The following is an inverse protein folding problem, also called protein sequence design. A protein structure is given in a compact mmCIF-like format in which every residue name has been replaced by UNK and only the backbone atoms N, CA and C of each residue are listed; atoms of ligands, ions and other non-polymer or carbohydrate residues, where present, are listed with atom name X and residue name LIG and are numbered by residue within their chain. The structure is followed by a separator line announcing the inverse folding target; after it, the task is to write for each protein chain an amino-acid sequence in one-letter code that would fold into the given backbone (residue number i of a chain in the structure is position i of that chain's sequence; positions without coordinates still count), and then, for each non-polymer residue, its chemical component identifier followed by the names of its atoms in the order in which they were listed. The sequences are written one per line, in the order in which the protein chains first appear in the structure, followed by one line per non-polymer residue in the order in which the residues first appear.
data_IF_791075095914
#
_entry.id   IF_791075095914
#
_cell.length_a   1.000
_cell.length_b   1.000
_cell.length_c   1.000
_cell.angle_alpha   90.00
_cell.angle_beta   90.00
_cell.angle_gamma   90.00
#
_symmetry.space_group_name_H-M   'P 1'
#
loop_
_entity.id
_entity.type
_entity.pdbx_description
1 polymer ?
#
# COMPACT_ATOMS: atom_id res chain seq x y z
N UNK A 1 0.06 -25.46 -33.89
CA UNK A 1 0.13 -25.07 -32.72
C UNK A 1 0.30 -23.77 -32.31
N UNK A 2 -0.34 -23.04 -31.63
CA UNK A 2 0.12 -21.70 -31.12
C UNK A 2 -0.44 -20.70 -29.35
N UNK A 3 0.52 -21.60 -28.82
CA UNK A 3 0.01 -21.78 -27.58
C UNK A 3 1.49 -21.48 -26.43
N UNK A 4 2.10 -20.36 -25.42
CA UNK A 4 2.40 -20.83 -24.72
C UNK A 4 4.24 -20.07 -24.95
N UNK A 5 4.13 -18.57 -25.11
CA UNK A 5 4.81 -17.89 -24.51
C UNK A 5 4.32 -16.69 -23.94
N UNK A 6 3.29 -16.84 -23.07
CA UNK A 6 3.46 -15.51 -22.56
C UNK A 6 4.26 -15.01 -21.51
N UNK A 7 4.78 -13.86 -21.52
CA UNK A 7 6.16 -14.01 -21.04
C UNK A 7 5.95 -13.88 -19.09
N UNK A 8 6.44 -14.89 -18.57
CA UNK A 8 6.40 -15.04 -17.05
C UNK A 8 7.04 -14.04 -16.45
N UNK A 9 7.45 -12.89 -16.44
CA UNK A 9 7.43 -11.50 -16.13
C UNK A 9 6.32 -10.90 -16.11
N UNK A 10 5.77 -10.89 -17.30
CA UNK A 10 4.00 -10.17 -17.65
C UNK A 10 3.40 -10.83 -16.49
N UNK A 11 3.03 -11.91 -16.47
CA UNK A 11 2.03 -13.13 -15.38
C UNK A 11 2.18 -11.74 -14.25
N UNK A 12 3.51 -12.56 -13.37
CA UNK A 12 4.12 -12.29 -11.94
C UNK A 12 3.87 -10.81 -11.77
N UNK A 13 4.28 -9.89 -12.96
CA UNK A 13 3.77 -8.45 -12.59
C UNK A 13 2.47 -8.54 -12.62
N UNK A 14 1.20 -9.12 -13.04
CA UNK A 14 -0.37 -8.90 -12.94
C UNK A 14 -0.79 -9.26 -11.53
N UNK A 15 -0.07 -10.33 -10.85
CA UNK A 15 -0.74 -11.13 -9.71
C UNK A 15 0.36 -10.36 -8.75
N UNK A 16 1.42 -10.15 -8.85
CA UNK A 16 2.16 -9.39 -7.61
C UNK A 16 1.84 -8.15 -7.37
N UNK A 17 1.75 -7.56 -8.34
CA UNK A 17 1.16 -5.82 -8.20
C UNK A 17 -0.05 -5.63 -8.86
N UNK A 18 -0.81 -6.19 -9.00
CA UNK A 18 -2.41 -5.80 -9.67
C UNK A 18 -3.24 -6.09 -8.33
N UNK A 19 -2.88 -7.71 -7.54
CA UNK A 19 -3.57 -8.17 -6.52
C UNK A 19 -3.39 -8.62 -5.52
N UNK A 20 -1.64 -8.95 -5.10
CA UNK A 20 -1.22 -9.60 -3.87
C UNK A 20 -1.23 -8.14 -3.44
N UNK A 21 0.23 -7.26 -3.68
CA UNK A 21 -0.07 -5.79 -2.96
C UNK A 21 -0.80 -4.48 -2.95
N UNK A 22 -2.15 -4.53 -3.90
CA UNK A 22 -3.26 -4.24 -3.34
C UNK A 22 -3.65 -4.25 -2.52
N UNK A 23 -4.24 -6.16 -2.57
CA UNK A 23 -5.15 -6.73 -1.63
C UNK A 23 -4.27 -6.87 -0.02
N UNK A 24 -2.89 -7.03 0.38
CA UNK A 24 -1.98 -6.94 1.24
C UNK A 24 -2.43 -5.49 1.65
N UNK A 25 -1.87 -4.30 1.01
CA UNK A 25 -1.98 -2.88 1.90
C UNK A 25 -3.54 -2.54 1.63
N UNK A 26 -4.53 -3.28 1.09
CA UNK A 26 -5.89 -2.58 1.69
C UNK A 26 -6.27 -3.51 3.33
N UNK A 27 -6.00 -4.89 3.33
CA UNK A 27 -6.44 -5.51 4.43
C UNK A 27 -5.66 -5.09 5.63
N UNK A 28 -4.13 -4.48 5.61
CA UNK A 28 -3.72 -3.47 6.41
C UNK A 28 -3.89 -1.79 6.99
N UNK A 29 -4.81 -1.14 5.70
CA UNK A 29 -5.01 -0.05 5.89
C UNK A 29 -6.91 -0.28 6.70
N UNK A 30 -7.50 -1.43 6.28
CA UNK A 30 -8.57 -1.77 6.84
C UNK A 30 -8.35 -1.78 8.80
N UNK A 31 -7.29 -2.39 9.05
CA UNK A 31 -6.98 -2.67 10.31
C UNK A 31 -6.51 -1.85 10.99
N UNK A 32 -5.76 -0.34 10.04
CA UNK A 32 -5.46 0.89 10.50
C UNK A 32 -6.98 1.85 10.63
N UNK A 33 -7.77 1.77 10.10
CA UNK A 33 -9.44 2.45 9.69
C UNK A 33 -9.96 1.83 10.85
N UNK A 34 -9.97 0.53 11.32
CA UNK A 34 -11.06 -0.11 12.56
C UNK A 34 -10.25 1.04 13.48
N UNK A 35 -8.99 0.42 13.78
CA UNK A 35 -8.65 1.59 15.42
C UNK A 35 -8.22 2.74 15.38
N UNK A 36 -8.21 3.44 14.37
CA UNK A 36 -8.71 4.88 14.20
C UNK A 36 -9.95 5.46 13.32
N UNK A 37 -11.18 5.23 13.92
CA UNK A 37 -12.02 5.51 13.03
C UNK A 37 -12.58 7.25 12.59
N UNK A 38 -11.92 7.93 13.96
CA UNK A 38 -11.67 9.36 14.01
C UNK A 38 -10.87 9.83 12.77
N UNK A 39 -9.63 9.30 12.03
CA UNK A 39 -8.50 10.12 11.25
C UNK A 39 -8.62 8.75 10.28
N UNK A 40 -9.70 8.55 9.66
CA UNK A 40 -9.75 7.01 8.40
C UNK A 40 -9.27 8.23 7.04
N UNK A 41 -10.02 9.69 7.25
CA UNK A 41 -9.27 10.19 5.43
C UNK A 41 -8.01 10.51 5.37
N UNK A 42 -6.90 11.19 7.25
CA UNK A 42 -5.70 11.28 7.02
C UNK A 42 -4.90 9.67 7.32
N UNK A 43 -5.23 8.54 7.03
CA UNK A 43 -4.63 7.09 6.86
C UNK A 43 -4.48 6.59 5.66
N UNK A 44 -3.39 6.30 5.30
CA UNK A 44 -2.77 5.81 4.36
C UNK A 44 -1.35 4.33 4.62
N UNK A 45 -1.51 3.51 3.47
CA UNK A 45 -0.62 2.71 4.19
C UNK A 45 0.37 2.79 2.37
N UNK A 46 1.41 2.39 2.34
CA UNK A 46 2.70 2.70 1.73
C UNK A 46 3.14 1.23 0.95
N UNK A 47 3.57 1.34 -0.02
CA UNK A 47 4.47 -0.36 -0.53
C UNK A 47 4.97 -0.26 -1.86
N UNK A 48 5.98 -1.40 -1.82
CA UNK A 48 6.86 -1.17 -3.07
C UNK A 48 6.65 -2.31 -3.87
N UNK A 49 6.30 -2.37 -5.21
CA UNK A 49 6.72 -2.90 -6.18
C UNK A 49 8.10 -3.25 -6.85
N UNK A 50 8.58 -4.24 -6.73
CA UNK A 50 10.21 -4.43 -7.10
C UNK A 50 9.67 -5.84 -8.31
N UNK A 51 9.81 -5.28 -9.69
CA UNK A 51 9.76 -6.17 -10.79
C UNK A 51 10.89 -6.14 -11.87
N UNK A 52 11.64 -6.78 -11.74
CA UNK A 52 12.96 -7.26 -12.60
C UNK A 52 13.87 -6.15 -12.27
N UNK A 53 13.96 -5.38 -12.88
CA UNK A 53 14.97 -4.38 -12.45
C UNK A 53 13.79 -2.87 -12.53
N UNK A 54 13.05 -2.90 -12.48
CA UNK A 54 11.58 -1.88 -12.20
C UNK A 54 11.06 -1.84 -10.92
N UNK A 55 11.05 -0.31 -10.05
CA UNK A 55 11.14 0.16 -8.93
C UNK A 55 9.74 1.29 -8.62
N UNK A 56 8.41 0.33 -8.29
CA UNK A 56 7.34 1.69 -8.33
C UNK A 56 6.90 1.56 -6.68
N UNK A 57 6.30 3.08 -6.56
CA UNK A 57 5.60 3.10 -4.73
C UNK A 57 4.09 3.08 -5.35
N UNK A 58 3.36 2.41 -4.38
CA UNK A 58 1.93 2.33 -3.94
C UNK A 58 1.83 2.78 -2.82
N UNK A 59 0.50 3.52 -3.33
CA UNK A 59 -0.13 4.28 -2.17
C UNK A 59 -1.31 3.89 -1.86
N UNK A 60 -1.93 3.67 -0.87
CA UNK A 60 -3.48 3.20 -0.91
C UNK A 60 -3.66 4.46 0.38
N UNK A 61 -4.69 5.39 0.25
CA UNK A 61 -5.51 5.85 1.03
C UNK A 61 -7.25 5.31 0.87
N UNK A 62 -7.50 6.73 2.14
CA UNK A 62 -9.38 6.61 2.27
C UNK A 62 -9.85 8.31 1.85
N UNK A 63 -9.94 8.96 0.92
CA UNK A 63 -10.08 10.27 0.47
C UNK A 63 -11.21 10.63 0.79
N UNK A 64 -12.38 10.05 1.23
CA UNK A 64 -13.44 10.47 2.21
C UNK A 64 -14.39 8.94 1.95
N UNK A 65 -15.47 9.14 3.19
CA UNK A 65 -15.78 8.31 3.33
C UNK A 65 -15.28 6.89 4.34
N UNK A 66 -16.00 5.94 4.62
CA UNK A 66 -15.24 4.20 5.31
C UNK A 66 -15.41 3.45 4.60
N UNK A 67 -15.95 3.34 3.14
CA UNK A 67 -15.64 2.38 2.19
C UNK A 67 -14.87 2.27 0.66
N UNK A 68 -14.39 3.37 0.71
CA UNK A 68 -13.43 3.53 -0.68
C UNK A 68 -12.15 3.39 -0.87
N UNK A 69 -11.39 2.53 -0.57
CA UNK A 69 -10.18 2.92 -0.73
C UNK A 69 -9.60 2.89 -2.58
N UNK A 70 -8.70 3.91 -2.30
CA UNK A 70 -7.83 4.66 -3.59
C UNK A 70 -6.65 4.27 -3.81
N UNK A 71 -6.07 3.84 -4.87
CA UNK A 71 -4.72 3.06 -5.05
C UNK A 71 -4.09 4.38 -5.89
N UNK A 72 -3.12 4.63 -6.15
CA UNK A 72 -2.10 5.37 -6.74
C UNK A 72 -0.95 4.89 -6.48
N UNK A 73 -0.11 4.83 -7.60
CA UNK A 73 0.70 4.24 -8.24
C UNK A 73 1.61 5.64 -8.89
N UNK A 74 3.27 5.76 -8.52
CA UNK A 74 4.15 6.17 -9.26
C UNK A 74 4.54 5.48 -10.26
N UNK A 75 5.19 6.09 -11.34
CA UNK A 75 6.05 6.04 -12.39
C UNK A 75 6.73 4.88 -12.13
N UNK A 76 7.31 3.90 -12.97
CA UNK A 76 7.87 3.06 -13.04
C UNK A 76 9.57 3.54 -13.56
N UNK A 77 10.38 3.06 -12.51
CA UNK A 77 11.47 3.76 -11.98
C UNK A 77 12.85 2.07 -12.51
N UNK A 78 13.36 2.78 -13.53
CA UNK A 78 14.13 1.67 -13.65
C UNK A 78 15.78 1.76 -13.14
N UNK A 79 16.65 0.47 -12.20
CA UNK A 79 17.31 -0.02 -12.05
C UNK A 79 18.59 0.12 -13.09
N UNK A 80 19.78 0.55 -12.84
CA UNK A 80 20.80 0.62 -13.89
C UNK A 80 20.89 -0.70 -14.01
N UNK A 81 21.27 -0.94 -15.80
CA UNK A 81 22.07 -2.30 -16.41
C UNK A 81 23.18 -2.10 -16.06
N UNK A 82 23.90 -0.90 -16.50
CA UNK A 82 25.38 -0.89 -17.01
C UNK A 82 25.67 0.04 -15.98
N UNK A 83 26.87 -0.20 -15.59
CA UNK A 83 27.73 0.20 -14.40
C UNK A 83 28.27 1.49 -14.05
N UNK A 84 28.39 2.39 -15.71
CA UNK A 84 28.39 3.76 -16.32
C UNK A 84 27.58 4.48 -16.08
N UNK A 85 26.42 3.84 -15.71
CA UNK A 85 25.19 4.95 -15.48
C UNK A 85 24.54 4.52 -14.39
N UNK A 86 24.98 3.95 -13.19
CA UNK A 86 24.86 3.54 -12.30
C UNK A 86 25.20 4.59 -10.97
N UNK A 87 25.58 6.03 -11.02
CA UNK A 87 25.26 6.78 -10.34
C UNK A 87 24.21 7.70 -10.71
N UNK A 88 24.08 7.76 -11.75
CA UNK A 88 23.18 9.08 -12.43
C UNK A 88 21.46 8.29 -12.15
N UNK A 89 21.54 7.18 -12.26
CA UNK A 89 20.06 6.45 -12.63
C UNK A 89 20.07 5.67 -11.53
N UNK A 90 20.55 6.06 -10.56
CA UNK A 90 20.12 4.89 -8.59
C UNK A 90 20.07 6.20 -8.04
N UNK A 91 19.97 7.46 -8.06
CA UNK A 91 19.67 8.79 -7.44
C UNK A 91 18.13 8.91 -7.61
N UNK A 92 17.67 8.70 -8.51
CA UNK A 92 16.21 8.93 -8.20
C UNK A 92 15.52 7.36 -7.93
N UNK A 93 16.06 6.33 -8.11
CA UNK A 93 15.37 5.47 -7.07
C UNK A 93 15.59 5.48 -5.46
N UNK A 94 17.02 6.18 -5.43
CA UNK A 94 17.24 6.23 -3.40
C UNK A 94 16.23 7.33 -3.25
N UNK A 95 16.11 8.69 -4.10
CA UNK A 95 14.74 9.70 -3.60
C UNK A 95 13.39 8.87 -3.36
N UNK A 96 13.38 8.04 -4.18
CA UNK A 96 11.76 7.05 -4.66
C UNK A 96 11.67 6.31 -2.85
N UNK A 97 12.40 5.55 -2.70
CA UNK A 97 12.52 4.36 -1.31
C UNK A 97 12.91 5.82 -0.01
N UNK A 98 13.59 6.76 -0.36
CA UNK A 98 13.31 7.79 0.55
C UNK A 98 11.74 8.33 1.13
N UNK A 99 11.78 9.05 -0.30
CA UNK A 99 10.04 9.36 0.03
C UNK A 99 9.30 8.52 0.86
N UNK A 100 9.06 7.07 0.29
CA UNK A 100 8.14 6.33 0.65
C UNK A 100 8.67 6.33 1.82
N UNK A 101 9.68 5.75 2.51
CA UNK A 101 10.19 5.97 3.90
C UNK A 101 9.37 7.01 4.93
N UNK A 102 9.63 8.43 4.48
CA UNK A 102 9.04 9.53 5.15
C UNK A 102 7.17 9.28 5.56
N UNK A 103 6.92 8.78 4.09
CA UNK A 103 5.79 8.43 4.03
C UNK A 103 5.13 7.25 4.92
N UNK A 104 5.83 6.76 5.57
CA UNK A 104 5.45 5.52 6.18
C UNK A 104 5.66 5.95 7.71
N UNK A 105 6.75 6.88 8.17
CA UNK A 105 6.90 7.42 9.24
C UNK A 105 6.16 8.24 9.78
N UNK A 106 5.12 8.89 8.92
CA UNK A 106 4.44 10.38 8.88
C UNK A 106 2.96 9.55 9.32
N UNK A 107 2.58 8.35 8.39
CA UNK A 107 1.51 7.37 8.52
C UNK A 107 1.18 7.04 9.87
N UNK A 108 2.58 6.40 10.43
CA UNK A 108 2.78 6.04 11.87
C UNK A 108 2.38 7.04 13.00
N UNK A 109 3.12 8.18 12.66
CA UNK A 109 2.89 9.30 13.76
C UNK A 109 1.59 9.45 13.55
N UNK A 110 0.54 9.81 12.52
CA UNK A 110 -0.87 9.80 12.79
C UNK A 110 -1.66 8.69 13.26
N UNK A 111 -0.80 7.14 13.16
CA UNK A 111 -1.87 6.26 13.26
C UNK A 111 -1.69 6.28 14.97
N UNK A 112 -0.08 6.63 15.43
CA UNK A 112 -0.38 6.72 16.58
C UNK A 112 -0.46 8.14 17.64
N UNK A 113 -0.85 8.99 17.20
CA UNK A 113 -1.80 10.24 17.78
C UNK A 113 -2.48 10.27 18.55
N UNK A 114 -2.98 8.96 19.43
CA UNK A 114 -3.99 8.73 20.14
C UNK A 114 -3.72 9.84 21.50
N UNK A 115 -4.70 10.64 21.65
CA UNK A 115 -5.20 11.28 23.25
C UNK A 115 -5.27 9.79 23.64
N UNK A 116 -4.32 8.85 24.68
CA UNK A 116 -5.18 7.97 25.12
C UNK A 116 -6.35 8.49 26.30
N UNK A 117 -7.56 8.15 25.96
CA UNK A 117 -9.04 8.14 26.42
C UNK A 117 -8.82 6.46 26.96
N UNK A 118 -8.80 6.84 28.37
CA UNK A 118 -9.08 5.40 29.07
C UNK A 118 -10.47 5.09 28.23
N UNK A 119 -10.72 4.64 27.92
CA UNK A 119 -11.98 3.68 27.58
C UNK A 119 -11.90 2.28 27.54
N UNK A 120 -10.95 1.48 28.52
CA UNK A 120 -11.32 0.14 28.32
C UNK A 120 -12.32 -0.06 29.52
N UNK A 121 -12.75 -0.99 30.17
CA UNK A 121 -14.15 -1.10 30.51
C UNK A 121 -15.61 -0.14 30.19
N UNK A 122 -16.47 -0.84 30.07
CA UNK A 122 -17.83 -1.37 29.73
C UNK A 122 -18.13 -1.51 28.67
N UNK A 123 -18.52 -2.96 28.65
CA UNK A 123 -18.93 -3.97 27.76
C UNK A 123 -20.19 -3.89 26.63
N UNK A 124 -19.74 -4.16 25.22
CA UNK A 124 -21.24 -5.01 24.78
C UNK A 124 -20.18 -5.69 23.82
N UNK A 125 -20.43 -6.97 23.53
CA UNK A 125 -20.37 -8.05 22.31
C UNK A 125 -20.95 -7.28 21.15
N UNK A 126 -20.18 -6.93 20.43
CA UNK A 126 -20.78 -6.38 18.97
C UNK A 126 -19.93 -7.46 18.20
N UNK A 127 -20.17 -8.39 17.68
CA UNK A 127 -19.39 -8.86 16.55
C UNK A 127 -19.18 -8.32 15.63
N UNK A 128 -18.39 -7.85 14.65
CA UNK A 128 -17.73 -7.39 13.62
C UNK A 128 -18.62 -7.52 12.47
N UNK A 129 -19.75 -6.81 12.14
CA UNK A 129 -20.68 -7.07 11.48
C UNK A 129 -20.09 -6.55 9.86
N UNK A 130 -19.61 -7.40 9.35
CA UNK A 130 -19.15 -7.22 7.81
C UNK A 130 -20.48 -6.87 7.13
N UNK A 131 -20.87 -6.15 6.21
CA UNK A 131 -21.87 -5.73 5.48
C UNK A 131 -22.09 -6.61 4.29
N UNK A 132 -23.21 -7.02 4.33
CA UNK A 132 -23.68 -8.67 3.24
C UNK A 132 -23.04 -8.83 2.07
N UNK A 133 -22.51 -7.11 1.59
CA UNK A 133 -22.12 -7.31 0.28
C UNK A 133 -20.52 -7.69 0.07
N UNK A 134 -19.93 -7.93 1.04
CA UNK A 134 -18.35 -9.28 0.75
C UNK A 134 -19.05 -10.73 0.75
N UNK A 135 -20.24 -11.21 0.62
CA UNK A 135 -20.10 -12.63 -0.21
C UNK A 135 -21.23 -12.25 -1.55
N UNK A 136 -19.95 -11.88 -2.45
CA UNK A 136 -20.50 -12.12 -3.75
C UNK A 136 -19.39 -12.53 -4.36
#
# INVERSE_FOLDING_TARGET
EFTTKYDQHTVKYLDDGLVKVPKSLRDMLALLVQKNQRKTNSLYTVGFIVMGLCLELVVLDVPVGSHIARITRTARFEFPSAVENMAVDFLPLLQLVFKGKQAMVMANKIANDRKRKEVELLGSNSTPSFLPSFYD
#
